data_IF_995587428757
#
_entry.id   IF_995587428757
#
_cell.length_a   1.000
_cell.length_b   1.000
_cell.length_c   1.000
_cell.angle_alpha   90.00
_cell.angle_beta   90.00
_cell.angle_gamma   90.00
#
_symmetry.space_group_name_H-M   'P 1'
#
loop_
_entity.id
_entity.type
_entity.pdbx_description
1 polymer ?
#
# COMPACT_ATOMS: atom_id res chain seq x y z
N UNK A 1 1.99 2.10 7.51
CA UNK A 1 0.48 2.68 8.17
C UNK A 1 0.98 4.35 8.11
N UNK A 2 0.38 4.81 8.18
CA UNK A 2 0.43 6.53 8.42
C UNK A 2 0.69 7.07 10.25
N UNK A 3 1.17 5.76 10.82
CA UNK A 3 1.53 6.50 12.41
C UNK A 3 3.19 5.72 12.39
N UNK A 4 3.70 6.61 13.54
CA UNK A 4 4.97 6.39 13.69
C UNK A 4 5.19 5.15 14.64
N UNK A 5 5.91 5.02 14.65
CA UNK A 5 6.72 4.36 15.81
C UNK A 5 6.61 4.97 17.71
N UNK A 6 6.12 6.35 17.39
CA UNK A 6 6.34 7.39 17.95
C UNK A 6 4.94 7.24 18.33
N UNK A 7 3.71 6.49 17.85
CA UNK A 7 2.28 6.68 18.30
C UNK A 7 1.63 8.45 17.32
N UNK A 8 2.36 8.98 16.29
CA UNK A 8 2.01 10.37 16.15
C UNK A 8 1.56 9.82 14.40
N UNK A 9 0.69 10.53 13.84
CA UNK A 9 -0.16 10.29 12.91
C UNK A 9 1.14 11.15 11.83
N UNK A 10 1.27 10.19 10.93
CA UNK A 10 1.95 11.28 9.65
C UNK A 10 1.53 12.32 9.04
N UNK A 11 2.67 12.88 8.16
CA UNK A 11 2.08 14.09 7.06
C UNK A 11 2.92 13.95 6.18
N UNK A 12 2.06 14.49 4.95
CA UNK A 12 0.75 15.60 4.91
C UNK A 12 -0.33 13.95 4.74
N UNK A 13 -1.92 14.46 5.07
CA UNK A 13 -2.56 13.73 5.24
C UNK A 13 -2.84 12.71 3.66
N UNK A 14 -2.61 13.16 2.83
CA UNK A 14 -2.31 12.63 1.68
C UNK A 14 -1.50 12.28 1.08
N UNK A 15 -0.51 11.74 1.86
CA UNK A 15 0.61 11.22 1.51
C UNK A 15 0.64 9.73 0.88
N UNK A 16 -0.55 8.99 1.63
CA UNK A 16 -0.60 7.48 1.26
C UNK A 16 -1.35 7.89 -0.44
N UNK A 17 -1.73 8.55 -0.65
CA UNK A 17 -2.32 9.00 -2.22
C UNK A 17 -1.32 9.47 -3.24
N UNK A 18 -0.20 10.06 -2.48
CA UNK A 18 1.15 10.65 -3.27
C UNK A 18 1.94 9.46 -3.20
N UNK A 19 2.26 8.18 -2.04
CA UNK A 19 2.89 7.68 -2.89
C UNK A 19 2.49 6.63 -4.06
N UNK A 20 0.99 6.15 -3.59
CA UNK A 20 0.91 4.95 -4.31
C UNK A 20 0.78 5.28 -5.77
N UNK A 21 0.40 6.91 -6.14
CA UNK A 21 0.45 7.71 -7.29
C UNK A 21 1.77 7.66 -7.96
N UNK A 22 3.13 7.23 -7.23
CA UNK A 22 4.63 7.68 -7.72
C UNK A 22 4.47 5.99 -7.87
N UNK A 23 3.80 4.80 -7.75
CA UNK A 23 4.02 3.70 -7.39
C UNK A 23 3.00 3.19 -8.94
N UNK A 24 2.27 3.81 -9.80
CA UNK A 24 1.21 3.62 -10.44
C UNK A 24 1.81 2.93 -11.60
N UNK A 25 2.90 2.99 -11.43
CA UNK A 25 3.78 2.73 -13.30
C UNK A 25 3.97 0.84 -12.56
N UNK A 26 4.00 0.42 -11.48
CA UNK A 26 4.51 -1.21 -11.36
C UNK A 26 3.68 -1.96 -11.19
N UNK A 27 2.75 -2.74 -12.36
CA UNK A 27 2.05 -3.63 -11.95
C UNK A 27 1.75 -4.48 -12.80
N UNK A 28 1.23 -5.47 -12.77
CA UNK A 28 1.11 -6.67 -13.69
C UNK A 28 1.00 -6.81 -15.08
N UNK A 29 1.98 -6.90 -16.30
CA UNK A 29 2.31 -6.41 -17.13
C UNK A 29 2.59 -5.24 -17.90
N UNK A 30 2.99 -4.32 -17.07
CA UNK A 30 3.69 -3.33 -17.03
C UNK A 30 3.00 -2.19 -17.01
N UNK A 31 3.14 -0.93 -17.70
CA UNK A 31 2.64 0.52 -17.50
C UNK A 31 2.32 0.47 -18.61
N UNK A 32 1.19 0.27 -19.09
CA UNK A 32 0.21 0.80 -20.34
C UNK A 32 -0.02 2.16 -19.99
N UNK A 33 -0.27 2.85 -21.58
CA UNK A 33 -1.42 4.37 -21.30
C UNK A 33 -2.29 4.00 -20.45
N UNK A 34 -2.56 5.96 -20.03
CA UNK A 34 -3.51 5.69 -18.49
C UNK A 34 -2.78 5.14 -17.32
N UNK A 35 -2.23 4.36 -17.08
CA UNK A 35 -1.80 3.99 -16.00
C UNK A 35 -1.49 4.14 -14.54
N UNK A 36 -0.66 5.98 -15.03
CA UNK A 36 -0.69 6.74 -14.09
C UNK A 36 -2.07 7.47 -13.61
N UNK A 37 -3.71 7.55 -14.12
CA UNK A 37 -4.45 8.13 -13.88
C UNK A 37 -5.16 6.80 -13.17
N UNK A 38 -4.91 5.84 -12.58
CA UNK A 38 -4.77 4.52 -11.95
C UNK A 38 -3.94 3.99 -10.64
N UNK A 39 -4.43 3.26 -9.41
CA UNK A 39 -3.10 2.82 -8.57
C UNK A 39 -3.06 1.75 -9.09
N UNK A 40 -1.92 1.36 -8.69
CA UNK A 40 -0.98 -0.18 -8.86
C UNK A 40 -1.73 -1.25 -8.28
N UNK A 41 -2.73 -2.42 -8.91
CA UNK A 41 -3.07 -3.33 -7.98
C UNK A 41 -2.12 -3.65 -6.41
N UNK A 42 -0.42 -3.76 -6.77
CA UNK A 42 0.40 -3.91 -6.29
C UNK A 42 0.66 -3.00 -4.52
N UNK A 43 -0.01 -1.65 -5.23
CA UNK A 43 0.05 -0.61 -4.04
C UNK A 43 -0.89 0.22 -3.83
N UNK A 44 -1.79 0.49 -2.76
CA UNK A 44 -3.18 1.15 -2.73
C UNK A 44 -3.42 1.57 -1.53
N UNK A 45 -3.66 2.82 -1.71
CA UNK A 45 -4.01 3.41 -0.76
C UNK A 45 -4.99 3.06 -0.12
N UNK A 46 -5.21 3.18 1.27
CA UNK A 46 -6.29 2.36 2.30
C UNK A 46 -6.26 3.14 3.57
N UNK A 47 -7.50 3.48 4.35
CA UNK A 47 -7.77 4.07 6.11
C UNK A 47 -7.93 2.22 6.58
N UNK A 48 -7.11 2.05 7.51
CA UNK A 48 -7.36 1.26 8.77
C UNK A 48 -7.30 1.61 10.40
N UNK A 49 -8.69 1.91 10.52
CA UNK A 49 -9.15 1.98 12.41
C UNK A 49 -9.14 3.72 11.59
N UNK A 50 -9.28 4.13 10.97
CA UNK A 50 -9.00 5.63 10.84
C UNK A 50 -7.82 6.41 10.26
N UNK A 51 -6.80 5.42 10.65
CA UNK A 51 -5.30 6.04 10.21
C UNK A 51 -5.06 5.31 8.70
N UNK A 52 -4.54 6.25 8.06
CA UNK A 52 -4.45 6.71 6.67
C UNK A 52 -3.14 5.56 6.20
N UNK A 53 -2.64 4.15 5.31
CA UNK A 53 -2.13 3.31 4.85
C UNK A 53 -1.68 3.10 3.69
N UNK A 54 -0.62 2.33 3.14
CA UNK A 54 -0.86 2.02 1.84
C UNK A 54 -0.69 0.29 2.25
N UNK A 55 -1.25 -0.44 1.15
CA UNK A 55 -1.19 -2.00 1.16
C UNK A 55 -0.01 -2.10 0.31
N UNK A 56 0.75 -2.93 0.71
CA UNK A 56 1.59 -3.12 -0.73
C UNK A 56 1.77 -5.10 -1.02
N UNK A 57 0.82 -5.04 -1.90
CA UNK A 57 1.34 -6.82 -2.57
C UNK A 57 2.83 -7.45 -2.62
N UNK A 58 2.65 -8.56 -1.85
CA UNK A 58 4.22 -9.29 -1.91
C UNK A 58 4.86 -9.52 -3.53
N UNK A 59 3.94 -9.22 -3.91
CA UNK A 59 4.23 -10.05 -5.40
C UNK A 59 5.06 -8.88 -6.48
N UNK A 60 5.05 -8.20 -5.54
CA UNK A 60 5.59 -6.68 -5.98
C UNK A 60 7.33 -6.79 -5.72
N UNK A 61 7.89 -7.89 -4.65
CA UNK A 61 9.04 -8.07 -4.53
C UNK A 61 9.57 -8.77 -5.25
N UNK A 62 8.68 -9.87 -6.08
CA UNK A 62 9.27 -10.79 -6.78
C UNK A 62 9.45 -9.77 -8.18
N UNK A 63 8.55 -9.39 -8.69
CA UNK A 63 8.24 -8.19 -10.01
C UNK A 63 9.75 -7.50 -10.43
N UNK A 64 9.39 -6.42 -8.89
CA UNK A 64 9.70 -4.72 -8.98
C UNK A 64 10.19 -4.90 -7.73
N UNK A 65 11.63 -5.76 -7.45
CA UNK A 65 12.51 -5.61 -6.30
C UNK A 65 12.91 -4.09 -5.55
N UNK A 66 13.28 -3.62 -6.66
CA UNK A 66 13.98 -1.94 -6.40
C UNK A 66 12.76 -1.50 -5.73
N UNK A 67 11.20 -1.20 -6.01
CA UNK A 67 10.01 -0.44 -6.00
C UNK A 67 9.99 -1.35 -4.83
N UNK A 68 9.75 -2.79 -4.30
CA UNK A 68 9.45 -3.15 -2.91
C UNK A 68 10.54 -2.38 -2.34
N UNK A 69 11.68 -2.75 -1.90
CA UNK A 69 12.77 -1.85 -1.15
C UNK A 69 12.93 -0.15 -0.87
N UNK A 70 12.06 0.54 -2.52
CA UNK A 70 11.56 2.04 -2.49
C UNK A 70 10.16 1.84 -0.86
N UNK A 71 9.79 1.55 -0.92
CA UNK A 71 8.55 1.43 -0.20
C UNK A 71 8.74 0.96 1.18
N UNK A 72 9.95 -0.17 1.50
CA UNK A 72 10.34 -0.08 2.72
C UNK A 72 11.00 0.64 2.69
N UNK A 73 12.14 1.26 2.43
CA UNK A 73 13.08 2.10 2.62
C UNK A 73 11.85 3.46 3.02
N UNK A 74 10.83 4.09 2.26
CA UNK A 74 10.35 4.93 2.76
C UNK A 74 9.50 4.73 4.11
N UNK A 75 9.31 3.88 4.31
CA UNK A 75 8.63 3.82 5.51
C UNK A 75 9.66 3.93 6.77
N UNK A 76 11.16 3.14 6.75
CA UNK A 76 11.98 3.15 7.50
C UNK A 76 12.45 5.06 7.82
N UNK A 77 12.57 5.24 6.88
CA UNK A 77 13.21 6.75 6.40
C UNK A 77 12.33 8.06 7.65
N UNK A 78 10.76 7.73 7.44
CA UNK A 78 9.77 8.64 8.15
C UNK A 78 9.39 7.87 9.10
N UNK A 79 9.90 7.00 10.03
CA UNK A 79 9.77 5.98 10.99
C UNK A 79 8.24 5.37 11.18
N UNK A 80 7.97 4.82 10.21
CA UNK A 80 6.53 4.35 9.93
C UNK A 80 6.33 3.08 10.76
N UNK A 81 5.31 2.51 11.22
CA UNK A 81 4.94 1.56 11.47
C UNK A 81 4.84 0.70 10.09
N UNK A 82 5.19 -0.76 10.12
CA UNK A 82 5.18 -1.78 9.10
C UNK A 82 4.24 -3.17 9.95
N UNK A 83 3.42 -3.07 8.87
CA UNK A 83 2.78 -4.41 9.67
C UNK A 83 2.42 -5.34 8.90
N UNK A 84 2.24 -6.83 8.69
CA UNK A 84 2.04 -7.58 7.64
C UNK A 84 0.12 -8.11 7.56
N UNK A 85 -0.37 -7.81 7.39
CA UNK A 85 -1.52 -7.64 6.87
C UNK A 85 -1.83 -9.10 5.97
N UNK A 86 -2.46 -10.09 6.47
CA UNK A 86 -3.36 -11.04 5.57
C UNK A 86 -4.52 -10.69 5.40
N UNK A 87 -4.78 -10.25 4.27
CA UNK A 87 -6.35 -10.56 3.79
C UNK A 87 -7.14 -11.97 3.95
N UNK A 88 -7.66 -11.95 5.41
CA UNK A 88 -8.53 -12.74 5.20
C UNK A 88 -9.75 -12.94 4.39
N UNK A 89 -10.45 -13.94 3.62
CA UNK A 89 -11.21 -14.00 2.78
C UNK A 89 -12.10 -13.37 3.92
N UNK A 90 -13.43 -12.42 2.94
CA UNK A 90 -14.74 -11.49 3.52
C UNK A 90 -15.14 -13.45 3.72
N UNK A 91 -15.68 -13.51 5.33
CA UNK A 91 -16.69 -14.72 5.46
C UNK A 91 -17.79 -14.79 4.40
N UNK A 92 -17.61 -16.25 3.69
CA UNK A 92 -19.03 -16.10 2.94
C UNK A 92 -19.94 -15.90 3.49
N UNK A 93 -21.18 -15.29 3.23
CA UNK A 93 -22.38 -15.46 3.78
C UNK A 93 -22.62 -16.56 4.35
N UNK A 94 -23.46 -16.53 5.28
CA UNK A 94 -23.81 -18.27 5.69
C UNK A 94 -24.78 -18.37 5.00
N UNK A 95 -24.75 -19.59 4.79
CA UNK A 95 -25.59 -20.34 3.60
C UNK A 95 -27.24 -20.22 4.25
N UNK A 96 -28.12 -19.71 4.50
CA UNK A 96 -29.37 -19.56 4.83
C UNK A 96 -29.56 -21.13 4.40
N UNK A 97 -29.83 -21.91 4.71
CA UNK A 97 -30.50 -23.18 5.08
C UNK A 97 -32.54 -23.08 4.96
#
# INVERSE_FOLDING_TARGET
>A
MGMTHAGKTFRPSDWAERLAGVMSQFRPGGACAGSHLSYSPWCVPTVMNGTKCVVINRDLRDYEPMAWDFCLNFAKDNDLQVAEACLLPDKLPAGKK
#
